data_IF_042460082797
#
_entry.id   IF_042460082797
#
_cell.length_a   1.000
_cell.length_b   1.000
_cell.length_c   1.000
_cell.angle_alpha   90.00
_cell.angle_beta   90.00
_cell.angle_gamma   90.00
#
_symmetry.space_group_name_H-M   'P 1'
#
loop_
_entity.id
_entity.type
_entity.pdbx_description
1 polymer ?
#
# COMPACT_ATOMS: atom_id res chain seq x y z
N UNK A 1 19.62 -23.61 12.73
CA UNK A 1 19.61 -22.69 12.98
C UNK A 1 18.88 -22.32 11.52
N UNK A 2 18.05 -22.45 11.79
CA UNK A 2 16.51 -21.28 11.62
C UNK A 2 16.33 -20.66 10.37
N UNK A 3 15.59 -21.29 9.48
CA UNK A 3 14.32 -21.27 9.01
C UNK A 3 14.01 -19.83 8.38
N UNK A 4 13.79 -19.92 6.83
CA UNK A 4 13.19 -19.44 6.04
C UNK A 4 12.96 -20.06 5.18
N UNK A 5 11.95 -20.56 4.61
CA UNK A 5 10.98 -22.09 3.42
C UNK A 5 9.98 -21.10 3.31
N UNK A 6 9.00 -20.56 3.93
CA UNK A 6 7.84 -20.22 3.66
C UNK A 6 7.30 -20.23 2.46
N UNK A 7 7.46 -21.87 2.21
CA UNK A 7 6.93 -22.03 0.53
C UNK A 7 5.38 -21.69 0.35
N UNK A 8 4.70 -20.99 -0.12
CA UNK A 8 2.90 -21.88 -0.64
C UNK A 8 2.81 -23.35 -0.71
N UNK A 9 3.05 -23.70 0.33
CA UNK A 9 2.14 -24.83 0.68
C UNK A 9 1.44 -25.45 2.11
N UNK A 10 0.26 -24.67 2.38
CA UNK A 10 -0.58 -25.41 3.39
C UNK A 10 -1.20 -26.22 3.13
N UNK A 11 -0.65 -27.49 2.72
CA UNK A 11 -1.03 -29.06 2.44
C UNK A 11 -2.25 -29.38 4.00
N UNK A 12 -4.00 -29.32 3.78
CA UNK A 12 -4.11 -30.37 4.24
C UNK A 12 -4.39 -31.06 5.56
N UNK A 13 -5.25 -30.19 6.55
CA UNK A 13 -5.34 -31.11 7.73
C UNK A 13 -5.83 -30.25 8.63
N UNK A 14 -6.57 -30.26 9.05
CA UNK A 14 -7.64 -29.65 10.56
C UNK A 14 -8.44 -28.33 9.98
N UNK A 15 -9.72 -28.86 9.65
CA UNK A 15 -10.89 -27.92 9.09
C UNK A 15 -11.32 -27.28 10.46
N UNK A 16 -11.21 -27.01 11.41
CA UNK A 16 -11.74 -26.51 12.57
C UNK A 16 -11.33 -24.31 12.10
N UNK A 17 -9.40 -25.09 12.33
CA UNK A 17 -8.38 -23.40 12.19
C UNK A 17 -8.81 -22.86 10.89
N UNK A 18 -8.98 -23.20 9.94
CA UNK A 18 -9.23 -22.67 8.42
C UNK A 18 -10.01 -21.84 8.34
N UNK A 19 -11.09 -21.95 8.49
CA UNK A 19 -12.68 -21.11 8.86
C UNK A 19 -12.41 -19.84 9.21
N UNK A 20 -11.57 -19.55 10.11
CA UNK A 20 -11.35 -18.27 11.14
C UNK A 20 -10.32 -17.25 9.85
N UNK A 21 -9.39 -18.45 9.08
CA UNK A 21 -8.20 -17.22 8.91
C UNK A 21 -9.13 -16.80 6.91
N UNK A 22 -10.13 -17.34 6.48
CA UNK A 22 -10.66 -16.92 5.75
C UNK A 22 -12.29 -16.53 6.05
N UNK A 23 -12.22 -15.69 7.47
CA UNK A 23 -13.44 -14.45 7.03
C UNK A 23 -13.41 -13.24 6.22
N UNK A 24 -14.01 -13.12 5.72
CA UNK A 24 -14.29 -11.88 4.46
C UNK A 24 -14.17 -11.07 5.49
N UNK A 25 -14.65 -10.70 7.04
CA UNK A 25 -14.61 -9.68 8.15
C UNK A 25 -13.18 -9.29 8.62
N UNK A 26 -12.50 -10.72 8.51
CA UNK A 26 -11.33 -9.91 9.13
C UNK A 26 -10.71 -8.79 8.88
N UNK A 27 -10.50 -8.00 9.64
CA UNK A 27 -9.31 -6.80 9.91
C UNK A 27 -8.27 -6.90 8.77
N UNK A 28 -7.26 -7.66 8.24
CA UNK A 28 -6.07 -7.74 7.41
C UNK A 28 -6.94 -8.15 6.29
N UNK A 29 -7.70 -8.88 5.86
CA UNK A 29 -8.56 -9.49 5.11
C UNK A 29 -9.23 -8.16 4.14
N UNK A 30 -9.36 -7.22 5.05
CA UNK A 30 -10.67 -6.23 4.53
C UNK A 30 -9.22 -5.05 4.06
N UNK A 31 -8.06 -4.67 4.52
CA UNK A 31 -7.06 -3.65 4.37
C UNK A 31 -6.64 -4.73 2.67
N UNK A 32 -6.22 -5.75 2.39
CA UNK A 32 -5.60 -6.72 1.30
C UNK A 32 -6.79 -6.32 0.51
N UNK A 33 -7.95 -6.14 0.40
CA UNK A 33 -8.97 -6.29 -0.56
C UNK A 33 -9.40 -4.96 -0.84
N UNK A 34 -8.67 -3.70 -0.19
CA UNK A 34 -8.55 -2.69 -0.60
C UNK A 34 -7.57 -2.42 -1.52
N UNK A 35 -6.39 -3.29 -2.22
CA UNK A 35 -5.56 -3.15 -3.43
C UNK A 35 -6.66 -3.81 -4.21
N UNK A 36 -7.00 -4.45 -4.12
CA UNK A 36 -7.75 -5.41 -4.73
C UNK A 36 -9.09 -4.61 -5.89
N UNK A 37 -9.87 -3.65 -4.85
CA UNK A 37 -10.78 -2.17 -5.26
C UNK A 37 -9.82 -1.42 -6.23
N UNK A 38 -8.91 -0.86 -5.55
CA UNK A 38 -7.96 0.09 -6.44
C UNK A 38 -7.05 0.14 -7.62
N UNK A 39 -6.71 -1.48 -7.52
CA UNK A 39 -6.05 -2.16 -8.70
C UNK A 39 -7.74 -2.56 -9.65
N UNK A 40 -8.76 -2.44 -9.48
CA UNK A 40 -9.69 -2.93 -10.42
C UNK A 40 -10.26 -1.49 -11.18
N UNK A 41 -9.34 -0.42 -10.80
CA UNK A 41 -9.83 1.06 -11.74
C UNK A 41 -11.36 1.22 -11.45
N UNK A 42 -11.70 0.56 -10.84
CA UNK A 42 -13.20 1.22 -9.85
C UNK A 42 -12.98 2.45 -8.75
N UNK A 43 -12.75 3.34 -8.80
CA UNK A 43 -12.10 4.49 -7.98
C UNK A 43 -13.39 4.99 -7.17
N UNK A 44 -14.89 5.10 -7.09
CA UNK A 44 -15.67 5.27 -6.69
C UNK A 44 -15.86 4.16 -5.71
N UNK A 45 -16.00 3.02 -6.29
CA UNK A 45 -16.26 1.46 -5.01
C UNK A 45 -14.72 1.69 -4.40
N UNK A 46 -13.66 1.88 -4.37
CA UNK A 46 -12.19 2.13 -4.14
C UNK A 46 -12.62 2.77 -3.08
N UNK A 47 -12.90 4.39 -2.95
CA UNK A 47 -13.29 4.91 -1.97
C UNK A 47 -14.18 5.12 -0.53
N UNK A 48 -15.52 4.49 -1.31
CA UNK A 48 -16.43 3.93 -0.88
C UNK A 48 -15.78 2.74 0.27
N UNK A 49 -15.07 1.93 0.35
CA UNK A 49 -14.40 1.23 0.89
C UNK A 49 -13.56 1.55 1.78
N UNK A 50 -12.58 1.90 1.11
CA UNK A 50 -11.68 2.67 2.14
C UNK A 50 -12.13 3.89 3.32
N UNK A 51 -13.36 3.92 2.91
CA UNK A 51 -13.51 4.94 4.40
C UNK A 51 -14.86 4.38 5.14
N UNK A 52 -15.45 3.30 4.69
CA UNK A 52 -15.88 1.88 5.72
C UNK A 52 -14.97 1.31 6.83
N UNK A 53 -13.79 1.03 5.70
CA UNK A 53 -12.23 0.51 6.70
C UNK A 53 -12.29 1.57 7.87
N UNK A 54 -12.09 3.05 7.11
CA UNK A 54 -11.62 3.74 8.03
C UNK A 54 -12.53 3.96 9.50
N UNK A 55 -13.86 3.90 9.48
CA UNK A 55 -15.16 4.02 10.04
C UNK A 55 -15.23 2.82 11.16
N UNK A 56 -14.67 2.06 10.86
CA UNK A 56 -13.90 0.25 11.71
C UNK A 56 -13.13 0.58 12.45
N UNK A 57 -11.75 1.04 11.42
CA UNK A 57 -10.57 1.05 12.33
C UNK A 57 -9.78 2.94 11.58
N UNK A 58 -10.13 3.33 12.53
CA UNK A 58 -9.58 4.75 12.50
C UNK A 58 -8.37 4.81 12.11
N UNK A 59 -7.18 4.09 12.91
CA UNK A 59 -5.80 4.05 13.34
C UNK A 59 -5.30 3.50 12.24
N UNK A 60 -5.95 2.83 11.42
CA UNK A 60 -4.92 1.85 9.82
C UNK A 60 -4.91 2.59 8.85
N UNK A 61 -3.55 2.93 9.04
CA UNK A 61 -3.24 4.03 8.18
C UNK A 61 -2.91 3.41 6.42
N UNK A 62 -3.15 2.37 6.29
CA UNK A 62 -3.05 1.72 4.61
C UNK A 62 -4.40 2.22 4.29
N UNK A 63 -5.91 1.98 5.02
CA UNK A 63 -7.13 2.77 4.50
C UNK A 63 -6.92 4.11 3.85
N UNK A 64 -6.30 5.31 4.56
CA UNK A 64 -6.00 6.58 4.19
C UNK A 64 -5.17 6.42 2.85
N UNK A 65 -3.87 5.99 3.03
CA UNK A 65 -2.71 6.33 1.90
C UNK A 65 -3.53 5.64 0.36
N UNK A 66 -4.51 4.32 0.48
CA UNK A 66 -5.20 4.34 -0.96
C UNK A 66 -6.11 5.22 -1.18
N UNK A 67 -7.09 5.81 0.07
CA UNK A 67 -8.01 7.06 -0.28
C UNK A 67 -7.20 8.15 -1.21
N UNK A 68 -5.92 8.31 -0.24
CA UNK A 68 -5.20 9.07 -1.17
C UNK A 68 -4.76 9.10 -2.05
N UNK A 69 -4.55 7.69 -2.51
CA UNK A 69 -4.12 7.41 -4.31
C UNK A 69 -5.51 7.84 -5.27
N UNK A 70 -6.60 7.03 -4.59
CA UNK A 70 -7.27 7.48 -5.36
C UNK A 70 -8.24 8.73 -5.29
N UNK A 71 -8.03 9.52 -4.73
CA UNK A 71 -8.88 10.75 -4.67
C UNK A 71 -7.78 11.54 -6.18
N UNK A 72 -6.11 11.15 -5.93
CA UNK A 72 -5.13 11.59 -6.55
C UNK A 72 -5.56 11.34 -8.05
N UNK A 73 -5.89 10.19 -8.41
CA UNK A 73 -6.24 9.63 -10.04
C UNK A 73 -7.31 10.04 -10.40
N UNK A 74 -8.79 10.73 -9.45
CA UNK A 74 -9.80 11.38 -9.80
C UNK A 74 -9.43 12.81 -10.45
N UNK A 75 -7.99 13.52 -10.08
CA UNK A 75 -7.86 14.82 -9.95
C UNK A 75 -8.55 15.50 -8.49
N UNK A 76 -8.91 15.02 -7.78
CA UNK A 76 -9.13 15.70 -5.93
C UNK A 76 -8.37 16.16 -5.39
N UNK A 77 -7.29 17.33 -5.45
CA UNK A 77 -5.85 17.46 -4.84
C UNK A 77 -6.21 17.60 -3.47
N UNK A 78 -7.38 18.49 -3.16
CA UNK A 78 -7.47 18.75 -1.72
C UNK A 78 -7.92 17.60 -0.77
N UNK A 79 -8.31 16.45 -1.29
CA UNK A 79 -8.93 15.44 -0.90
C UNK A 79 -7.44 14.48 -0.29
N UNK A 80 -6.74 14.53 -1.64
CA UNK A 80 -5.48 13.88 -1.31
C UNK A 80 -4.37 14.00 -0.82
N UNK A 81 -4.06 15.77 -0.14
CA UNK A 81 -3.54 15.99 0.83
C UNK A 81 -4.14 15.31 2.03
N UNK A 82 -5.34 15.59 2.15
CA UNK A 82 -5.97 15.46 3.82
C UNK A 82 -5.48 14.01 3.65
N UNK A 83 -6.10 13.15 3.33
CA UNK A 83 -5.99 11.55 3.49
C UNK A 83 -4.42 11.21 3.08
N UNK A 84 -3.74 12.03 2.51
CA UNK A 84 -2.14 11.51 2.57
C UNK A 84 -1.72 12.01 4.28
N UNK A 85 -2.10 13.29 4.62
CA UNK A 85 -1.66 13.75 5.83
C UNK A 85 -2.07 12.36 6.85
N UNK A 86 -3.62 12.39 6.72
CA UNK A 86 -4.25 11.42 8.13
C UNK A 86 -3.29 10.17 8.14
N UNK A 87 -2.63 9.34 6.50
CA UNK A 87 -2.33 8.18 6.43
C UNK A 87 -0.73 8.17 7.18
N UNK A 88 0.09 9.47 6.78
CA UNK A 88 1.12 9.88 7.65
C UNK A 88 1.15 9.66 9.17
N UNK A 89 -0.12 10.41 9.62
CA UNK A 89 -0.39 10.69 11.28
C UNK A 89 -0.72 9.54 12.14
N UNK A 90 -1.55 8.84 11.22
CA UNK A 90 -2.24 7.52 11.75
C UNK A 90 -1.02 6.36 11.60
N UNK A 91 -0.61 6.30 10.21
CA UNK A 91 0.23 5.05 9.71
C UNK A 91 1.63 5.17 9.72
N UNK A 92 2.04 3.80 10.48
CA UNK A 92 3.33 3.87 10.79
C UNK A 92 4.22 2.48 10.29
N UNK A 93 3.55 2.59 8.94
CA UNK A 93 4.07 0.88 7.82
C UNK A 93 4.29 1.84 7.37
N UNK A 94 6.10 1.39 6.37
CA UNK A 94 6.93 1.37 5.18
C UNK A 94 6.00 1.56 4.21
N UNK A 95 4.80 0.38 4.19
CA UNK A 95 4.07 0.54 2.39
C UNK A 95 2.84 1.50 2.37
N UNK A 96 2.90 2.07 3.65
CA UNK A 96 1.45 3.39 4.15
C UNK A 96 2.30 4.64 3.51
N UNK A 97 3.27 4.94 4.36
CA UNK A 97 4.16 5.98 3.83
C UNK A 97 4.30 6.07 2.39
N UNK A 98 4.87 4.69 1.36
CA UNK A 98 5.67 5.46 0.12
C UNK A 98 4.25 4.68 -0.48
N UNK A 99 2.76 4.51 -0.40
CA UNK A 99 1.71 4.60 -0.83
C UNK A 99 1.09 6.12 -0.67
N UNK A 100 1.46 7.03 0.15
CA UNK A 100 0.74 8.20 0.73
C UNK A 100 1.81 9.25 -0.40
N UNK A 101 3.40 8.35 -0.65
CA UNK A 101 4.09 9.37 -1.14
C UNK A 101 4.16 9.49 -2.73
N UNK A 102 3.47 8.47 -3.30
CA UNK A 102 2.98 8.34 -4.49
C UNK A 102 1.93 9.32 -5.09
N UNK A 103 0.97 8.82 -3.86
CA UNK A 103 -0.20 10.00 -4.12
C UNK A 103 0.06 11.78 -4.34
N UNK A 104 0.86 12.27 -3.46
CA UNK A 104 1.48 13.33 -2.99
C UNK A 104 2.52 13.57 -4.33
N UNK A 105 3.13 12.79 -4.66
CA UNK A 105 4.01 13.42 -5.92
C UNK A 105 2.95 13.53 -7.34
N UNK A 106 2.48 12.24 -7.28
CA UNK A 106 1.05 12.77 -8.31
C UNK A 106 0.51 14.39 -8.57
N UNK A 107 0.22 14.56 -7.38
CA UNK A 107 -0.17 16.09 -7.15
C UNK A 107 0.38 17.32 -7.16
N UNK A 108 1.74 16.86 -7.60
CA UNK A 108 3.00 17.55 -7.27
C UNK A 108 3.44 18.66 -6.15
N UNK A 109 3.52 17.80 -5.11
CA UNK A 109 4.00 17.51 -3.61
C UNK A 109 5.33 16.67 -3.65
N UNK A 110 6.11 17.01 -5.19
CA UNK A 110 7.49 16.10 -5.09
C UNK A 110 8.11 16.57 -3.96
N UNK A 111 8.64 17.40 -3.68
CA UNK A 111 9.50 17.45 -2.74
C UNK A 111 8.94 16.91 -1.20
N UNK A 112 7.78 17.05 -0.89
CA UNK A 112 8.01 15.72 0.47
C UNK A 112 7.39 14.60 -0.02
N UNK A 113 6.52 14.14 -1.51
CA UNK A 113 7.23 12.85 -1.40
C UNK A 113 7.84 12.12 -1.86
N UNK A 114 9.39 12.81 -2.27
CA UNK A 114 10.16 12.43 -2.19
C UNK A 114 11.14 12.01 -1.17
N UNK A 115 10.83 12.60 -0.12
CA UNK A 115 11.47 12.69 1.62
C UNK A 115 10.88 11.62 2.33
N UNK A 116 9.21 11.76 1.94
CA UNK A 116 8.52 10.55 2.51
C UNK A 116 9.04 9.19 2.04
N UNK A 117 9.01 8.88 0.60
CA UNK A 117 9.92 7.60 -0.03
C UNK A 117 11.19 7.02 0.45
N UNK A 118 11.88 8.46 0.46
CA UNK A 118 13.46 7.95 1.04
C UNK A 118 12.93 7.01 2.90
N UNK A 119 12.32 7.94 3.43
CA UNK A 119 12.30 7.72 4.70
C UNK A 119 11.38 6.04 4.80
N UNK A 120 10.46 5.70 4.03
CA UNK A 120 9.84 4.48 3.85
C UNK A 120 11.03 3.67 3.59
N UNK A 121 11.81 4.02 2.55
CA UNK A 121 12.75 3.03 2.17
C UNK A 121 13.50 2.47 3.61
N UNK A 122 14.39 3.54 3.96
CA UNK A 122 15.09 3.48 5.33
C UNK A 122 14.61 2.79 5.82
N UNK A 123 13.30 2.87 6.20
CA UNK A 123 12.93 2.05 7.68
C UNK A 123 12.44 0.62 7.55
N UNK A 124 12.38 0.92 5.80
CA UNK A 124 12.00 -0.87 5.36
C UNK A 124 13.09 -2.07 5.20
N UNK A 125 14.18 -1.24 5.70
CA UNK A 125 15.63 -2.25 5.64
C UNK A 125 15.55 -3.42 6.31
N UNK A 126 14.39 -3.50 7.04
CA UNK A 126 14.26 -5.06 7.73
C UNK A 126 12.41 -5.36 7.78
N UNK A 127 11.88 -4.75 6.93
CA UNK A 127 10.36 -5.12 6.51
C UNK A 127 10.21 -5.33 5.19
N UNK A 128 9.16 -6.08 4.97
CA UNK A 128 8.74 -6.20 3.67
C UNK A 128 8.33 -4.78 3.24
N UNK A 129 8.59 -4.25 1.93
CA UNK A 129 7.90 -3.23 1.37
C UNK A 129 7.70 -3.96 -0.53
N UNK A 130 6.48 -3.46 -0.93
CA UNK A 130 5.95 -4.07 -2.15
C UNK A 130 6.84 -3.04 -3.18
N UNK A 131 7.76 -3.54 -3.45
CA UNK A 131 8.73 -2.56 -5.02
C UNK A 131 7.94 -2.22 -5.66
N UNK A 132 6.68 -2.72 -6.61
CA UNK A 132 5.81 -1.73 -7.92
C UNK A 132 5.66 -1.06 -6.76
N UNK A 133 5.26 -0.39 -5.32
CA UNK A 133 4.34 0.78 -5.13
C UNK A 133 5.57 1.65 -5.17
N UNK A 134 6.66 1.20 -4.93
CA UNK A 134 7.85 1.93 -4.72
C UNK A 134 8.17 2.61 -6.37
N UNK A 135 8.01 1.64 -7.61
CA UNK A 135 7.90 2.21 -8.71
C UNK A 135 6.96 2.76 -9.39
N UNK A 136 5.78 2.95 -8.86
CA UNK A 136 4.72 3.77 -8.72
C UNK A 136 4.97 5.59 -8.55
N UNK A 137 5.55 5.64 -7.59
CA UNK A 137 6.21 6.36 -6.52
C UNK A 137 7.27 7.26 -7.56
N UNK A 138 8.20 6.54 -7.94
CA UNK A 138 9.43 7.27 -8.55
C UNK A 138 8.79 7.49 -10.13
N UNK A 139 7.84 6.64 -10.59
CA UNK A 139 7.20 7.15 -11.89
C UNK A 139 6.74 8.74 -11.61
N UNK A 140 5.88 9.38 -10.83
CA UNK A 140 5.12 10.21 -10.36
C UNK A 140 6.07 11.03 -9.83
N UNK A 141 7.14 11.23 -9.47
CA UNK A 141 8.47 11.61 -9.50
C UNK A 141 9.06 11.93 -10.33
N UNK A 142 8.81 11.51 -11.57
CA UNK A 142 9.57 11.53 -12.54
C UNK A 142 11.70 11.04 -12.81
N UNK A 143 11.64 10.66 -11.84
CA UNK A 143 12.69 9.13 -11.65
C UNK A 143 12.78 8.04 -12.14
N UNK A 144 12.76 7.87 -13.69
CA UNK A 144 12.35 6.76 -14.33
C UNK A 144 13.53 5.67 -14.53
N UNK A 145 14.63 6.11 -14.24
CA UNK A 145 15.89 4.87 -13.74
C UNK A 145 15.80 4.25 -12.83
N UNK A 146 14.87 5.10 -11.80
CA UNK A 146 14.73 4.23 -9.99
C UNK A 146 13.42 3.27 -10.41
N UNK A 147 12.54 4.21 -11.06
CA UNK A 147 11.76 3.03 -11.22
C UNK A 147 11.20 1.42 -11.76
N UNK A 148 12.38 1.89 -12.98
CA UNK A 148 12.71 0.91 -13.71
C UNK A 148 13.31 -0.27 -12.93
N UNK A 149 14.58 0.25 -12.01
CA UNK A 149 15.08 -1.12 -10.95
C UNK A 149 14.35 -1.35 -10.02
N UNK A 150 13.34 -0.19 -9.61
CA UNK A 150 12.43 -0.87 -8.46
C UNK A 150 11.37 -2.15 -8.97
N UNK A 151 10.93 -2.07 -10.33
CA UNK A 151 10.25 -3.07 -11.08
C UNK A 151 11.08 -4.17 -11.16
N UNK A 152 12.48 -4.33 -11.78
CA UNK A 152 13.07 -5.16 -11.93
C UNK A 152 13.60 -6.10 -10.55
N UNK A 153 13.58 -5.24 -9.23
CA UNK A 153 13.83 -5.93 -7.96
C UNK A 153 12.42 -6.77 -7.71
N UNK A 154 11.05 -5.99 -7.92
CA UNK A 154 9.67 -6.69 -7.94
C UNK A 154 9.52 -7.97 -8.45
N UNK A 155 10.04 -8.27 -9.98
CA UNK A 155 10.35 -9.42 -10.60
C UNK A 155 10.84 -10.26 -10.07
N UNK A 156 12.24 -9.89 -9.95
CA UNK A 156 13.22 -10.94 -8.93
C UNK A 156 12.53 -11.71 -7.37
N UNK A 157 12.01 -10.70 -6.65
CA UNK A 157 11.13 -11.53 -5.33
C UNK A 157 9.95 -12.20 -5.78
N UNK A 158 9.62 -12.40 -7.36
CA UNK A 158 8.10 -13.07 -7.58
C UNK A 158 8.83 -13.81 -7.75
N UNK A 159 10.08 -14.40 -8.38
CA UNK A 159 10.55 -15.59 -9.33
C UNK A 159 11.15 -16.33 -8.23
N UNK A 160 11.25 -16.00 -6.98
CA UNK A 160 12.27 -16.88 -5.97
C UNK A 160 11.00 -17.36 -5.15
#
# INVERSE_FOLDING_TARGET
MSSLAMCICFTIGTGRRQKRLYDPLAVESRKEALWIYYFSGRMPETIEQCQKTIELEPAAGIPYAILATAYAQIGKRAETLRAAEDAIRVGNSPSGIATAASALARVGQSGKAKQLLNKALEEAKGQYICRFIVAVAYTELGENEKAIQSLEQAFLQRST
#
